data_IF_229939980081
#
_entry.id   IF_229939980081
#
_cell.length_a   1.000
_cell.length_b   1.000
_cell.length_c   1.000
_cell.angle_alpha   90.00
_cell.angle_beta   90.00
_cell.angle_gamma   90.00
#
_symmetry.space_group_name_H-M   'P 1'
#
loop_
_entity.id
_entity.type
_entity.pdbx_description
1 polymer ?
#
# COMPACT_ATOMS: atom_id res chain seq x y z
N UNK A 1 -3.25 17.29 0.27
CA UNK A 1 -5.08 17.34 0.36
C UNK A 1 -5.74 16.25 -0.42
N UNK A 2 -5.00 15.67 -1.25
CA UNK A 2 -6.22 14.71 -1.99
C UNK A 2 -6.24 13.23 -0.83
N UNK A 3 -5.37 13.17 0.32
CA UNK A 3 -5.66 12.18 1.23
C UNK A 3 -6.16 12.92 2.59
N UNK A 4 -7.61 12.77 2.72
CA UNK A 4 -8.05 13.34 4.24
C UNK A 4 -8.10 12.29 5.07
N UNK A 5 -8.17 10.88 4.60
CA UNK A 5 -8.29 9.57 5.50
C UNK A 5 -7.67 8.47 4.81
N UNK A 6 -6.83 7.50 4.80
CA UNK A 6 -6.85 6.31 4.63
C UNK A 6 -8.03 5.42 4.39
N UNK A 7 -8.93 5.65 4.56
CA UNK A 7 -9.51 4.39 3.93
C UNK A 7 -11.41 5.14 2.96
N UNK A 8 -11.11 6.65 2.89
CA UNK A 8 -12.79 7.02 2.28
C UNK A 8 -12.25 7.39 0.88
N UNK A 9 -13.03 6.51 -0.07
CA UNK A 9 -12.93 6.90 -1.70
C UNK A 9 -13.71 7.88 -1.53
N UNK A 10 -13.44 9.23 -2.26
CA UNK A 10 -14.23 10.03 -2.72
C UNK A 10 -14.37 10.16 -4.64
N UNK A 11 -15.61 10.94 -5.21
CA UNK A 11 -15.81 10.41 -6.63
C UNK A 11 -14.72 11.53 -7.18
N UNK A 12 -14.24 12.39 -6.47
CA UNK A 12 -13.10 13.10 -7.45
C UNK A 12 -11.79 12.74 -7.23
N UNK A 13 -11.37 11.50 -5.92
CA UNK A 13 -10.16 10.38 -6.22
C UNK A 13 -10.33 9.57 -6.96
N UNK A 14 -11.61 8.68 -7.81
CA UNK A 14 -12.48 8.08 -8.56
C UNK A 14 -11.66 8.94 -10.04
N UNK A 15 -12.14 9.76 -10.04
CA UNK A 15 -12.10 10.45 -11.59
C UNK A 15 -10.73 10.71 -11.42
N UNK A 16 -9.28 11.00 -10.70
CA UNK A 16 -7.93 10.95 -10.78
C UNK A 16 -7.89 9.86 -11.34
N UNK A 17 -8.13 8.36 -10.81
CA UNK A 17 -8.33 7.21 -11.12
C UNK A 17 -8.19 6.97 -12.62
N UNK A 18 -9.31 7.43 -12.91
CA UNK A 18 -9.89 6.62 -14.42
C UNK A 18 -9.43 7.35 -15.61
N UNK A 19 -8.92 8.85 -15.09
CA UNK A 19 -7.94 9.54 -16.18
C UNK A 19 -6.41 9.12 -16.42
N UNK A 20 -6.02 8.73 -15.14
CA UNK A 20 -4.92 7.81 -15.24
C UNK A 20 -5.33 6.81 -16.31
N UNK A 21 -5.96 6.01 -15.66
CA UNK A 21 -6.09 4.76 -16.18
C UNK A 21 -6.32 4.42 -17.70
N UNK A 22 -7.59 5.55 -18.15
CA UNK A 22 -7.81 5.66 -19.27
C UNK A 22 -7.29 6.69 -20.25
N UNK A 23 -6.15 7.02 -20.04
CA UNK A 23 -5.49 8.02 -20.55
C UNK A 23 -6.50 9.16 -21.06
N UNK A 24 -7.74 9.69 -20.00
CA UNK A 24 -8.22 10.70 -20.39
C UNK A 24 -8.39 11.61 -19.36
N UNK A 25 -7.93 13.03 -19.63
CA UNK A 25 -8.22 14.50 -19.21
C UNK A 25 -6.37 14.52 -18.25
N UNK A 26 -5.37 13.99 -18.88
CA UNK A 26 -4.11 13.49 -17.96
C UNK A 26 -3.59 14.67 -17.31
N UNK A 27 -3.89 15.90 -17.82
CA UNK A 27 -3.42 17.17 -17.48
C UNK A 27 -4.18 17.78 -16.26
N UNK A 28 -5.35 16.75 -16.17
CA UNK A 28 -6.39 17.38 -15.07
C UNK A 28 -5.65 16.47 -13.82
N UNK A 29 -5.05 15.51 -13.74
CA UNK A 29 -4.28 14.17 -13.23
C UNK A 29 -2.82 14.85 -12.34
N UNK A 30 -2.78 15.45 -11.01
CA UNK A 30 -1.48 15.90 -10.33
C UNK A 30 -0.29 14.44 -10.63
N UNK A 31 0.91 14.81 -11.16
CA UNK A 31 1.88 14.41 -11.33
C UNK A 31 2.41 13.15 -10.14
N UNK A 32 2.24 13.88 -9.21
CA UNK A 32 2.44 13.29 -7.76
C UNK A 32 0.84 12.34 -7.20
N UNK A 33 0.00 12.32 -7.68
CA UNK A 33 -1.24 11.22 -7.60
C UNK A 33 -0.57 10.03 -8.21
N UNK A 34 -0.31 9.40 -7.03
CA UNK A 34 0.10 8.02 -7.37
C UNK A 34 0.61 7.40 -8.71
N UNK A 35 0.98 6.11 -8.57
CA UNK A 35 2.20 5.32 -9.49
C UNK A 35 1.10 4.81 -10.41
N UNK A 36 0.97 4.85 -11.34
CA UNK A 36 0.85 3.92 -12.50
C UNK A 36 1.58 2.35 -12.71
N UNK A 37 0.49 1.42 -12.36
CA UNK A 37 1.32 0.28 -12.27
C UNK A 37 1.27 -0.29 -13.84
N UNK A 38 2.56 -1.04 -14.50
CA UNK A 38 2.66 -1.38 -15.66
C UNK A 38 3.72 -2.86 -16.02
N UNK A 39 3.90 -2.78 -17.00
CA UNK A 39 4.64 -4.20 -17.18
C UNK A 39 6.01 -4.10 -17.24
N UNK A 40 6.39 -2.83 -17.40
CA UNK A 40 7.85 -2.14 -17.34
C UNK A 40 8.07 -1.58 -16.06
N UNK A 41 7.22 -1.47 -14.96
CA UNK A 41 7.70 -0.96 -13.35
C UNK A 41 7.16 -1.72 -12.82
N UNK A 42 6.37 -2.66 -12.76
CA UNK A 42 6.38 -3.48 -11.60
C UNK A 42 6.97 -4.15 -10.46
N UNK A 43 8.35 -4.35 -11.24
CA UNK A 43 9.15 -5.49 -10.67
C UNK A 43 10.31 -4.37 -9.75
N UNK A 44 10.66 -3.31 -10.37
CA UNK A 44 10.64 -2.23 -9.91
C UNK A 44 10.49 -1.38 -8.08
N UNK A 45 8.76 -1.70 -8.93
CA UNK A 45 8.30 -0.72 -7.49
C UNK A 45 7.80 -2.07 -6.58
N UNK A 46 7.67 -3.23 -6.69
CA UNK A 46 7.46 -3.79 -5.73
C UNK A 46 9.34 -4.40 -4.92
N UNK A 47 9.98 -3.87 -6.18
CA UNK A 47 11.62 -4.13 -4.98
C UNK A 47 11.80 -3.04 -4.20
N UNK A 48 11.07 -1.68 -4.08
CA UNK A 48 11.19 -0.79 -3.52
C UNK A 48 10.46 -0.70 -2.39
N UNK A 49 9.06 -1.08 -2.63
CA UNK A 49 8.23 -1.32 -1.66
C UNK A 49 8.95 -2.58 -0.61
N UNK A 50 9.54 -3.84 -1.02
CA UNK A 50 10.50 -4.65 -0.58
C UNK A 50 11.33 -4.29 0.95
N UNK A 51 12.42 -2.90 0.30
CA UNK A 51 13.42 -2.24 0.55
C UNK A 51 12.51 -1.17 1.92
N UNK A 52 11.43 -0.64 1.17
CA UNK A 52 11.47 0.37 2.71
C UNK A 52 10.52 -0.56 3.70
N UNK A 53 10.05 -1.76 3.41
CA UNK A 53 9.34 -2.60 4.65
C UNK A 53 10.50 -2.70 5.57
N UNK A 54 11.50 -3.06 4.67
CA UNK A 54 12.84 -3.75 5.71
C UNK A 54 13.31 -2.64 6.47
N UNK A 55 13.53 -1.78 5.67
CA UNK A 55 13.97 -0.23 6.39
C UNK A 55 13.09 0.08 7.34
N UNK A 56 11.47 0.17 7.41
CA UNK A 56 10.82 0.48 8.53
C UNK A 56 10.69 -0.59 9.53
N UNK A 57 10.86 -2.09 9.51
CA UNK A 57 10.88 -2.75 10.20
C UNK A 57 12.22 -2.92 11.21
N UNK A 58 13.23 -2.18 10.52
CA UNK A 58 14.28 -1.73 11.45
C UNK A 58 14.36 -0.67 12.24
N UNK A 59 13.43 0.29 11.99
CA UNK A 59 13.53 1.58 12.93
C UNK A 59 12.21 1.23 13.80
N UNK A 60 11.26 0.54 13.61
CA UNK A 60 10.30 -0.35 14.74
C UNK A 60 10.36 -1.87 15.36
N UNK A 61 11.47 -1.73 15.76
CA UNK A 61 11.68 -2.99 16.10
C UNK A 61 9.85 -3.64 17.04
N UNK A 62 9.61 -2.81 18.00
CA UNK A 62 8.76 -3.02 19.36
C UNK A 62 7.62 -3.34 18.38
N UNK A 63 7.11 -2.77 17.27
CA UNK A 63 5.41 -3.09 16.30
C UNK A 63 5.83 -4.05 15.89
N UNK A 64 7.28 -4.65 15.28
CA UNK A 64 7.59 -5.99 14.43
C UNK A 64 7.40 -6.98 15.30
N UNK A 65 7.86 -6.80 16.62
CA UNK A 65 7.45 -7.68 17.90
C UNK A 65 6.44 -8.15 18.42
N UNK A 66 5.19 -7.01 18.63
CA UNK A 66 3.88 -7.06 18.60
C UNK A 66 3.26 -7.79 17.61
N UNK A 67 3.34 -7.32 16.48
CA UNK A 67 2.94 -8.44 15.18
C UNK A 67 3.37 -9.69 15.16
N UNK A 68 4.51 -9.79 15.76
CA UNK A 68 5.20 -11.57 15.36
C UNK A 68 4.53 -12.16 16.43
N UNK A 69 4.35 -11.94 17.24
CA UNK A 69 3.42 -12.03 19.05
C UNK A 69 2.41 -12.52 18.98
N UNK A 70 1.66 -11.70 18.31
CA UNK A 70 -0.04 -11.32 17.64
C UNK A 70 0.02 -12.23 16.39
N UNK A 71 0.87 -13.02 15.27
CA UNK A 71 0.57 -14.22 14.66
C UNK A 71 0.85 -14.85 15.33
N UNK A 72 1.65 -15.37 16.07
CA UNK A 72 2.07 -16.54 16.80
C UNK A 72 0.83 -17.53 17.73
N UNK A 73 0.27 -16.05 18.63
CA UNK A 73 -0.92 -16.56 19.50
C UNK A 73 -2.16 -16.72 18.51
N UNK A 74 -2.36 -16.82 17.53
CA UNK A 74 -3.62 -17.20 16.48
C UNK A 74 -3.14 -18.09 15.90
N UNK A 75 -1.83 -18.04 15.54
CA UNK A 75 -1.54 -19.37 14.80
C UNK A 75 -1.34 -20.85 15.70
N UNK A 76 -1.31 -20.54 17.13
CA UNK A 76 -1.31 -21.45 18.46
C UNK A 76 -3.12 -21.71 18.53
N UNK A 77 -3.77 -20.78 18.74
CA UNK A 77 -5.11 -20.87 18.94
C UNK A 77 -6.13 -21.64 17.57
N UNK A 78 -5.39 -21.37 16.63
CA UNK A 78 -5.91 -22.20 15.08
C UNK A 78 -5.72 -23.59 15.45
N UNK A 79 -4.23 -24.40 15.76
CA UNK A 79 -3.77 -25.46 15.96
C UNK A 79 -4.90 -26.11 17.01
N UNK A 80 -4.88 -25.54 17.67
CA UNK A 80 -5.72 -26.05 19.37
C UNK A 80 -7.56 -26.14 18.65
N UNK A 81 -7.91 -25.76 17.60
CA UNK A 81 -9.35 -26.06 17.24
C UNK A 81 -9.54 -27.03 16.24
N UNK A 82 -8.19 -27.71 15.97
CA UNK A 82 -8.46 -28.54 14.94
C UNK A 82 -7.81 -29.96 14.95
#
# INVERSE_FOLDING_TARGET
>A
ENYRDNSHYTKEVGDLILNRVLSYQEEEVPEDFGILINSENIESHLTKIRQEREVWAKNNPDEVKLVKETKQKFDEKLAEKN
#
